data_IF_796520701753
#
_entry.id   IF_796520701753
#
_cell.length_a   1.000
_cell.length_b   1.000
_cell.length_c   1.000
_cell.angle_alpha   90.00
_cell.angle_beta   90.00
_cell.angle_gamma   90.00
#
_symmetry.space_group_name_H-M   'P 1'
#
loop_
_entity.id
_entity.type
_entity.pdbx_description
1 polymer ?
#
# COMPACT_ATOMS: atom_id res chain seq x y z
N UNK A 1 -68.79 -63.95 -8.40
CA UNK A 1 -67.58 -63.72 -7.37
C UNK A 1 -66.66 -62.78 -7.81
N UNK A 2 -65.86 -62.47 -6.45
CA UNK A 2 -65.05 -61.08 -6.59
C UNK A 2 -64.32 -60.20 -7.80
N UNK A 3 -64.43 -59.12 -8.23
CA UNK A 3 -63.76 -57.52 -7.50
C UNK A 3 -62.29 -57.30 -7.14
N UNK A 4 -61.60 -56.66 -8.29
CA UNK A 4 -61.20 -55.45 -8.04
C UNK A 4 -59.74 -55.42 -7.20
N UNK A 5 -58.88 -54.58 -7.81
CA UNK A 5 -57.85 -53.33 -7.31
C UNK A 5 -56.47 -53.95 -6.52
N UNK A 6 -55.69 -52.77 -7.19
CA UNK A 6 -53.84 -52.52 -7.07
C UNK A 6 -54.14 -51.80 -5.81
N UNK A 7 -52.92 -51.03 -4.87
CA UNK A 7 -51.92 -51.54 -5.63
C UNK A 7 -50.40 -51.19 -4.07
N UNK A 8 -49.39 -50.94 -4.33
CA UNK A 8 -48.38 -50.12 -3.69
C UNK A 8 -47.77 -51.01 -2.26
N UNK A 9 -46.28 -50.55 -2.60
CA UNK A 9 -45.15 -50.30 -1.21
C UNK A 9 -44.28 -51.56 -0.05
N UNK A 10 -43.33 -51.42 -0.61
CA UNK A 10 -42.12 -51.95 0.29
C UNK A 10 -42.47 -52.52 1.65
N UNK A 11 -41.89 -53.34 1.73
CA UNK A 11 -40.54 -53.27 3.09
C UNK A 11 -39.48 -53.83 3.15
N UNK A 12 -38.15 -53.22 3.86
CA UNK A 12 -36.92 -54.01 4.36
C UNK A 12 -37.06 -54.48 5.26
N UNK A 13 -35.88 -55.80 5.51
CA UNK A 13 -35.54 -55.94 6.74
C UNK A 13 -34.17 -57.21 6.68
N UNK A 14 -33.04 -56.83 6.47
CA UNK A 14 -31.54 -57.48 7.61
C UNK A 14 -31.54 -58.85 8.27
N UNK A 15 -30.49 -58.68 8.53
CA UNK A 15 -29.08 -59.00 7.96
C UNK A 15 -28.10 -60.37 8.25
N UNK A 16 -26.95 -60.34 7.83
CA UNK A 16 -26.05 -61.27 8.43
C UNK A 16 -25.08 -61.92 7.79
N UNK A 17 -24.09 -61.37 7.70
CA UNK A 17 -22.32 -62.16 7.36
C UNK A 17 -21.73 -63.21 6.08
N UNK A 18 -21.29 -62.70 5.35
CA UNK A 18 -19.65 -63.01 5.45
C UNK A 18 -18.88 -62.14 3.98
N UNK A 19 -18.16 -61.55 4.59
CA UNK A 19 -16.82 -60.20 4.23
C UNK A 19 -15.79 -61.28 3.57
N UNK A 20 -15.04 -60.42 2.73
CA UNK A 20 -13.69 -60.52 1.82
C UNK A 20 -13.29 -62.05 1.61
N UNK A 21 -11.94 -62.27 0.59
CA UNK A 21 -10.92 -60.78 0.18
C UNK A 21 -10.90 -61.40 -1.03
N UNK A 22 -10.96 -60.15 -2.36
CA UNK A 22 -10.20 -60.14 -3.47
C UNK A 22 -10.52 -59.55 -4.67
N UNK A 23 -9.64 -58.62 -4.28
CA UNK A 23 -9.07 -57.40 -5.78
C UNK A 23 -9.94 -56.46 -6.09
N UNK A 24 -10.37 -55.70 -5.80
CA UNK A 24 -11.01 -54.73 -6.34
C UNK A 24 -9.81 -54.11 -7.00
N UNK A 25 -9.43 -53.89 -8.19
CA UNK A 25 -8.71 -53.27 -8.97
C UNK A 25 -9.50 -52.27 -9.74
N UNK A 26 -9.67 -50.87 -9.41
CA UNK A 26 -10.57 -49.23 -9.45
C UNK A 26 -9.60 -48.85 -10.94
N UNK A 27 -10.06 -49.48 -12.25
CA UNK A 27 -9.30 -48.63 -13.31
C UNK A 27 -9.68 -46.75 -13.26
N UNK A 28 -8.86 -46.18 -12.82
CA UNK A 28 -8.43 -44.76 -13.58
C UNK A 28 -9.25 -44.11 -14.34
N UNK A 29 -9.89 -43.30 -13.61
CA UNK A 29 -11.18 -41.98 -14.05
C UNK A 29 -10.11 -41.04 -14.39
N UNK A 30 -9.47 -40.06 -15.27
CA UNK A 30 -9.23 -38.83 -15.64
C UNK A 30 -9.98 -37.89 -15.40
N UNK A 31 -10.04 -37.42 -13.98
CA UNK A 31 -10.85 -36.07 -14.06
C UNK A 31 -9.97 -35.09 -14.68
N UNK A 32 -10.81 -34.32 -16.00
CA UNK A 32 -9.89 -33.44 -16.76
C UNK A 32 -9.86 -32.06 -15.20
N UNK A 33 -9.27 -31.65 -14.29
CA UNK A 33 -9.10 -30.52 -13.35
C UNK A 33 -9.48 -29.21 -13.86
N UNK A 34 -10.30 -29.09 -13.37
CA UNK A 34 -10.56 -27.45 -14.17
C UNK A 34 -8.81 -26.50 -13.47
N UNK A 35 -8.21 -25.98 -14.49
CA UNK A 35 -7.37 -25.32 -14.61
C UNK A 35 -7.76 -23.89 -13.67
N UNK A 36 -7.28 -23.98 -12.99
CA UNK A 36 -7.40 -22.59 -11.88
C UNK A 36 -6.83 -21.76 -12.57
N UNK A 37 -7.14 -20.78 -13.28
CA UNK A 37 -6.45 -19.58 -13.68
C UNK A 37 -5.58 -18.84 -12.64
N UNK A 38 -4.85 -18.84 -11.70
CA UNK A 38 -4.29 -18.23 -10.76
C UNK A 38 -3.60 -17.16 -11.41
N UNK A 39 -4.46 -16.34 -11.11
CA UNK A 39 -4.36 -14.64 -11.85
C UNK A 39 -3.08 -14.46 -10.94
N UNK A 40 -1.65 -14.86 -11.40
CA UNK A 40 -0.10 -14.73 -10.85
C UNK A 40 -0.20 -12.95 -11.12
N UNK A 41 -1.39 -11.91 -10.46
CA UNK A 41 -0.82 -10.64 -10.07
C UNK A 41 0.20 -10.52 -8.72
N UNK A 42 1.13 -10.27 -9.36
CA UNK A 42 2.29 -9.91 -8.25
C UNK A 42 1.22 -8.93 -6.64
N UNK A 43 1.21 -9.76 -6.05
CA UNK A 43 -0.40 -8.91 -5.16
C UNK A 43 -0.47 -8.28 -4.75
N UNK A 44 -1.00 -7.18 -5.37
CA UNK A 44 -1.17 -5.79 -4.68
C UNK A 44 -1.62 -6.04 -3.16
N UNK A 45 -2.14 -7.10 -2.83
CA UNK A 45 -2.72 -7.20 -1.71
C UNK A 45 -1.33 -8.29 -0.67
N UNK A 46 -0.60 -8.57 -0.76
CA UNK A 46 0.30 -9.08 -0.50
C UNK A 46 1.87 -8.68 -0.03
N UNK A 47 1.55 -7.20 -0.29
CA UNK A 47 2.78 -6.81 0.53
C UNK A 47 3.06 -6.05 1.62
N UNK A 48 1.79 -6.16 2.56
CA UNK A 48 1.79 -5.17 3.96
C UNK A 48 0.40 -5.65 5.04
N UNK A 49 1.37 -7.01 5.89
CA UNK A 49 0.52 -7.46 6.88
C UNK A 49 -0.65 -6.25 7.69
N UNK A 50 0.65 -5.12 7.59
CA UNK A 50 0.01 -3.66 7.68
C UNK A 50 -1.51 -3.14 7.64
N UNK A 51 -1.36 -3.12 5.99
CA UNK A 51 -3.00 -2.62 5.53
C UNK A 51 -3.86 -3.48 6.36
N UNK A 52 -3.55 -4.45 6.01
CA UNK A 52 -4.65 -5.56 6.63
C UNK A 52 -4.84 -5.34 8.02
N UNK A 53 -3.88 -5.16 8.72
CA UNK A 53 -4.06 -4.65 10.53
C UNK A 53 -5.33 -3.71 10.28
N UNK A 54 -4.84 -2.70 9.52
CA UNK A 54 -5.56 -1.36 9.69
C UNK A 54 -6.28 -1.34 9.53
N UNK A 55 -7.08 -1.89 8.52
CA UNK A 55 -8.25 -2.17 7.94
C UNK A 55 -9.10 -3.37 8.66
N UNK A 56 -8.77 -4.37 9.47
CA UNK A 56 -9.53 -5.01 10.29
C UNK A 56 -10.02 -4.52 11.68
N UNK A 57 -9.74 -3.55 12.24
CA UNK A 57 -9.94 -2.44 13.27
C UNK A 57 -9.39 -2.76 14.17
N UNK A 58 -8.49 -4.29 14.25
CA UNK A 58 -7.88 -5.12 15.69
C UNK A 58 -6.75 -4.75 15.67
N UNK A 59 -6.41 -3.57 16.10
CA UNK A 59 -5.90 -2.72 17.15
C UNK A 59 -4.89 -3.08 18.42
N UNK A 60 -5.31 -4.43 18.40
CA UNK A 60 -5.64 -4.79 20.11
C UNK A 60 -3.92 -5.38 20.34
N UNK A 61 -3.44 -5.55 18.86
CA UNK A 61 -1.94 -6.38 19.49
C UNK A 61 -1.15 -5.43 18.17
N UNK A 62 -0.18 -4.39 18.80
CA UNK A 62 0.44 -3.99 18.01
C UNK A 62 1.88 -4.86 17.54
N UNK A 63 2.04 -5.78 17.84
CA UNK A 63 3.50 -6.64 17.91
C UNK A 63 2.81 -7.74 16.73
N UNK A 64 1.55 -7.85 15.88
CA UNK A 64 1.61 -8.97 15.01
C UNK A 64 1.43 -8.47 13.73
N UNK A 65 2.99 -7.40 13.47
CA UNK A 65 3.46 -7.02 12.26
C UNK A 65 4.62 -5.74 13.01
N UNK A 66 5.52 -5.78 12.24
CA UNK A 66 6.48 -4.76 12.71
C UNK A 66 6.26 -3.57 11.56
N UNK A 67 4.81 -2.68 11.73
CA UNK A 67 4.14 -1.94 10.64
C UNK A 67 4.12 -0.39 11.75
N UNK A 68 5.10 0.88 11.21
CA UNK A 68 5.11 1.91 11.58
C UNK A 68 4.22 3.36 10.76
N UNK A 69 3.73 4.08 11.63
CA UNK A 69 3.34 5.37 10.79
C UNK A 69 4.31 6.00 10.53
N UNK A 70 4.20 6.93 8.95
CA UNK A 70 4.79 7.24 8.11
C UNK A 70 5.34 8.58 8.35
N UNK A 71 6.25 8.95 8.22
CA UNK A 71 6.16 10.68 8.38
C UNK A 71 5.37 11.45 7.70
N UNK A 72 5.02 12.87 8.31
CA UNK A 72 3.90 13.73 8.04
C UNK A 72 4.78 14.60 6.45
N UNK A 73 4.18 15.32 5.79
CA UNK A 73 4.58 15.82 4.74
C UNK A 73 5.76 17.02 5.13
N UNK A 74 5.35 17.32 6.90
CA UNK A 74 6.54 18.64 6.99
C UNK A 74 7.82 17.78 7.58
N UNK A 75 7.93 16.59 8.11
CA UNK A 75 8.62 15.60 8.62
C UNK A 75 9.95 15.42 7.14
N UNK A 76 9.51 15.07 6.09
CA UNK A 76 9.71 14.79 4.36
C UNK A 76 10.67 16.22 4.32
N UNK A 77 9.59 17.22 4.53
CA UNK A 77 10.45 18.49 3.78
C UNK A 77 10.98 19.45 4.62
N UNK A 78 11.52 19.14 5.76
CA UNK A 78 12.40 19.78 6.47
C UNK A 78 14.10 19.43 6.56
N UNK A 79 15.04 19.90 5.69
CA UNK A 79 16.34 18.98 5.93
C UNK A 79 17.26 19.10 6.88
N UNK A 80 16.83 19.77 8.16
CA UNK A 80 17.43 19.79 9.33
C UNK A 80 16.72 18.61 10.29
N UNK A 81 16.21 17.40 9.60
CA UNK A 81 15.16 16.42 10.65
C UNK A 81 15.76 15.39 10.47
N UNK A 82 15.39 14.54 11.60
CA UNK A 82 15.34 12.97 11.09
C UNK A 82 13.97 12.77 10.60
N UNK A 83 14.13 11.57 9.87
CA UNK A 83 13.12 10.79 9.04
C UNK A 83 13.56 8.80 9.58
N UNK A 84 13.00 8.57 10.30
CA UNK A 84 13.16 7.74 11.02
C UNK A 84 14.61 7.52 11.48
N UNK A 85 15.52 6.50 11.39
CA UNK A 85 16.98 6.59 11.83
C UNK A 85 18.20 7.48 11.04
N UNK A 86 17.24 7.70 9.87
CA UNK A 86 18.26 8.75 9.03
C UNK A 86 18.26 10.15 9.06
N UNK A 87 18.99 10.89 8.34
CA UNK A 87 19.00 12.18 8.18
C UNK A 87 17.89 12.38 6.94
N UNK A 88 17.25 13.57 7.53
CA UNK A 88 16.14 14.11 6.06
C UNK A 88 17.05 14.00 4.91
N UNK A 89 18.13 14.62 4.78
CA UNK A 89 18.65 14.56 3.63
C UNK A 89 19.20 13.03 2.92
N UNK A 90 19.69 11.85 4.10
CA UNK A 90 19.79 10.71 4.10
C UNK A 90 18.50 9.75 3.72
N UNK A 91 17.78 9.97 4.37
CA UNK A 91 16.23 9.31 3.98
C UNK A 91 15.52 9.34 2.79
N UNK A 92 15.80 10.48 2.06
CA UNK A 92 15.50 10.93 0.53
C UNK A 92 16.52 9.98 -0.51
N UNK A 93 17.67 10.33 0.11
CA UNK A 93 18.38 9.20 -0.75
C UNK A 93 18.38 7.77 -0.57
N UNK A 94 17.79 7.49 0.61
CA UNK A 94 17.49 5.63 0.68
C UNK A 94 16.24 5.38 0.25
N UNK A 95 15.55 6.31 0.47
CA UNK A 95 14.29 6.03 -0.44
C UNK A 95 14.15 6.31 -2.16
N UNK A 96 15.59 7.05 -2.73
CA UNK A 96 15.97 6.56 -4.17
C UNK A 96 15.77 8.01 -4.83
N UNK A 97 15.41 9.38 -4.17
CA UNK A 97 15.34 10.19 -4.28
C UNK A 97 16.32 11.51 -3.90
N UNK A 98 16.78 12.61 -4.50
CA UNK A 98 17.20 13.57 -4.21
C UNK A 98 15.94 14.66 -3.44
N UNK A 99 16.67 15.05 -2.45
CA UNK A 99 16.51 16.50 -1.97
C UNK A 99 16.86 17.83 -2.35
N UNK A 100 17.82 17.86 -3.03
CA UNK A 100 18.54 19.06 -3.78
C UNK A 100 20.02 19.49 -3.28
N UNK A 101 20.62 20.06 -3.39
CA UNK A 101 21.77 20.34 -3.37
C UNK A 101 21.48 21.75 -2.74
N UNK A 102 22.46 21.60 -1.39
CA UNK A 102 22.60 23.38 -0.70
C UNK A 102 23.30 24.46 -1.42
N UNK A 103 23.13 25.34 -1.62
CA UNK A 103 23.39 26.62 -2.06
C UNK A 103 23.83 27.46 -0.74
N UNK A 104 24.76 27.72 -1.10
CA UNK A 104 24.58 29.48 -0.29
C UNK A 104 24.97 30.67 -1.22
N UNK A 105 24.13 30.44 -2.24
CA UNK A 105 24.39 31.81 -2.97
C UNK A 105 23.34 32.72 -3.20
N UNK A 106 22.32 31.92 -2.39
CA UNK A 106 21.12 33.26 -2.11
C UNK A 106 21.46 34.09 -0.78
N UNK A 107 21.15 35.71 -0.42
CA UNK A 107 21.66 35.94 0.56
C UNK A 107 21.03 35.94 1.99
N UNK A 108 19.66 34.54 1.49
CA UNK A 108 19.01 34.34 2.90
C UNK A 108 19.93 33.19 3.58
N UNK A 109 20.51 32.48 2.82
CA UNK A 109 21.47 30.82 2.79
C UNK A 109 22.63 31.23 3.67
N UNK A 110 22.89 30.72 5.07
CA UNK A 110 23.89 30.22 5.21
C UNK A 110 24.28 29.35 6.05
N UNK A 111 25.28 28.82 5.52
CA UNK A 111 26.18 27.35 6.42
C UNK A 111 25.13 26.63 7.26
N UNK A 112 25.07 27.63 8.41
CA UNK A 112 24.78 27.54 10.22
C UNK A 112 23.31 27.50 10.31
N UNK A 113 22.12 27.53 9.12
CA UNK A 113 21.04 27.91 8.82
C UNK A 113 20.49 27.05 7.61
N UNK A 114 21.61 25.88 7.42
CA UNK A 114 21.51 24.70 6.53
C UNK A 114 19.84 23.61 6.87
N UNK A 115 18.95 24.13 7.52
CA UNK A 115 17.96 23.41 7.93
C UNK A 115 16.55 24.29 7.13
N UNK A 116 16.98 25.16 6.61
CA UNK A 116 15.84 25.68 5.71
C UNK A 116 15.61 25.24 3.82
N UNK A 117 14.61 25.07 3.77
CA UNK A 117 14.11 23.90 2.65
C UNK A 117 14.57 24.92 1.36
N UNK A 118 13.99 26.15 1.63
CA UNK A 118 14.27 27.65 0.29
C UNK A 118 15.71 27.45 -0.08
N UNK A 119 17.06 27.39 0.94
CA UNK A 119 18.54 26.83 0.57
C UNK A 119 18.81 25.85 0.03
N UNK A 120 17.85 25.07 -0.89
CA UNK A 120 18.09 23.93 -1.39
C UNK A 120 17.96 23.77 -2.95
N UNK A 121 18.83 23.95 -3.84
CA UNK A 121 18.48 23.99 -5.30
C UNK A 121 18.17 22.51 -6.33
N UNK A 122 17.85 22.47 -7.41
CA UNK A 122 17.88 20.92 -7.64
C UNK A 122 16.88 20.20 -7.34
N UNK A 123 17.29 18.81 -7.59
CA UNK A 123 16.43 17.60 -6.59
C UNK A 123 15.34 16.94 -7.23
N UNK A 124 15.14 16.03 -6.68
CA UNK A 124 13.83 15.27 -7.43
C UNK A 124 12.11 16.09 -7.76
N UNK A 125 11.63 15.74 -8.98
CA UNK A 125 10.64 16.43 -9.16
C UNK A 125 9.11 15.88 -9.23
N UNK A 126 8.35 16.35 -9.38
CA UNK A 126 7.27 16.04 -9.56
C UNK A 126 7.15 15.05 -11.08
N UNK A 127 8.44 14.86 -12.01
CA UNK A 127 8.55 14.13 -13.02
C UNK A 127 8.95 13.12 -12.84
N UNK A 128 9.58 13.10 -11.44
CA UNK A 128 10.36 11.59 -10.68
C UNK A 128 9.39 10.59 -9.89
N UNK A 129 7.98 11.50 -10.15
CA UNK A 129 7.21 9.93 -9.56
C UNK A 129 5.95 9.72 -10.84
N UNK A 130 5.62 8.32 -10.14
CA UNK A 130 4.25 8.17 -11.14
C UNK A 130 3.50 9.13 -11.62
N UNK A 131 2.83 9.25 -12.73
CA UNK A 131 2.27 10.63 -13.13
C UNK A 131 1.03 10.72 -12.72
N UNK A 132 0.20 9.05 -12.12
CA UNK A 132 -1.29 9.14 -11.53
C UNK A 132 -0.75 9.78 -9.76
N UNK A 133 0.44 10.35 -8.90
CA UNK A 133 -0.11 10.95 -7.95
C UNK A 133 0.39 12.36 -8.40
N UNK A 134 0.39 12.98 -8.89
CA UNK A 134 -0.28 14.09 -9.48
C UNK A 134 -1.74 14.94 -9.83
N UNK A 135 -2.22 14.41 -8.50
CA UNK A 135 -3.84 14.89 -8.64
C UNK A 135 -4.16 16.13 -8.83
N UNK A 136 -3.19 16.94 -8.18
CA UNK A 136 -3.77 18.86 -8.48
C UNK A 136 -3.09 19.27 -9.83
N UNK A 137 -2.23 18.67 -10.85
CA UNK A 137 -1.61 19.49 -12.54
C UNK A 137 -0.64 19.57 -11.02
N UNK A 138 0.20 19.69 -10.68
CA UNK A 138 1.26 20.39 -10.19
C UNK A 138 2.61 20.50 -11.35
N UNK A 139 2.99 21.44 -11.85
CA UNK A 139 3.92 21.27 -12.74
C UNK A 139 5.06 20.50 -12.06
N UNK A 140 5.49 19.34 -13.98
CA UNK A 140 6.49 18.41 -13.71
C UNK A 140 7.66 18.99 -13.03
N UNK A 141 8.09 20.09 -13.59
CA UNK A 141 9.57 20.95 -13.35
C UNK A 141 9.73 21.01 -11.48
N UNK A 142 8.45 21.02 -10.24
CA UNK A 142 8.66 21.71 -9.28
C UNK A 142 8.81 20.66 -8.60
N UNK A 143 10.17 21.00 -7.55
CA UNK A 143 10.91 19.65 -6.86
C UNK A 143 9.57 19.55 -5.84
N UNK A 144 9.76 18.20 -5.38
CA UNK A 144 8.82 17.52 -4.61
C UNK A 144 8.84 18.03 -3.22
N UNK A 145 10.16 18.80 -2.84
CA UNK A 145 10.38 19.67 -1.15
C UNK A 145 9.38 20.43 -1.49
N UNK A 146 9.53 21.46 -2.45
CA UNK A 146 8.36 22.45 -2.75
C UNK A 146 6.68 22.03 -2.49
N UNK A 147 6.79 20.90 -3.33
CA UNK A 147 4.94 20.02 -3.08
C UNK A 147 4.71 19.79 -1.38
N UNK A 148 5.82 19.46 -0.59
CA UNK A 148 5.80 19.12 1.00
C UNK A 148 5.28 20.61 1.74
N UNK A 149 5.75 21.30 1.53
CA UNK A 149 5.86 22.08 2.44
C UNK A 149 5.18 23.48 1.54
N UNK A 150 3.44 23.47 2.19
CA UNK A 150 2.54 24.47 1.73
C UNK A 150 2.99 25.71 1.73
N UNK A 151 3.10 25.44 3.27
CA UNK A 151 3.29 27.23 4.02
C UNK A 151 4.47 27.90 3.28
N UNK A 152 5.37 27.64 2.96
CA UNK A 152 7.01 28.29 2.61
C UNK A 152 6.85 28.72 1.21
N UNK A 153 5.59 27.65 0.46
CA UNK A 153 5.31 28.16 -0.98
C UNK A 153 3.75 28.47 -1.33
N UNK A 154 2.99 29.88 -1.71
CA UNK A 154 2.01 30.09 -1.40
C UNK A 154 1.22 28.96 -2.32
N UNK A 155 2.35 28.92 -3.92
CA UNK A 155 1.37 27.86 -5.03
C UNK A 155 1.17 26.72 -4.66
N UNK A 156 1.93 25.90 -3.72
CA UNK A 156 1.33 25.12 -3.17
C UNK A 156 0.44 24.09 -2.10
N UNK A 157 -0.47 25.44 -1.85
CA UNK A 157 -1.96 25.16 -1.03
C UNK A 157 -2.63 25.00 -1.42
N UNK A 158 -2.63 24.86 -3.03
CA UNK A 158 -3.83 23.90 -3.63
C UNK A 158 -3.29 22.78 -3.84
N UNK A 159 -2.22 22.15 -3.74
CA UNK A 159 -1.75 20.73 -4.43
C UNK A 159 -1.78 19.46 -2.83
N UNK A 160 -2.92 19.84 -1.94
CA UNK A 160 -3.14 18.85 -0.90
C UNK A 160 -3.14 17.47 -1.35
N UNK A 161 -4.27 17.01 -1.81
CA UNK A 161 -4.21 15.65 -2.56
C UNK A 161 -2.35 14.93 -2.68
N UNK A 162 -1.92 15.57 -4.00
CA UNK A 162 -0.67 15.60 -4.36
C UNK A 162 0.29 15.75 -3.74
N UNK A 163 0.41 16.06 -2.06
CA UNK A 163 1.16 16.26 -1.14
C UNK A 163 1.16 15.43 -0.45
N UNK A 164 -0.11 14.40 -0.38
CA UNK A 164 -0.37 13.55 0.78
C UNK A 164 0.50 12.03 -0.08
N UNK A 165 -0.31 12.25 -1.50
CA UNK A 165 0.56 11.15 -2.23
C UNK A 165 1.88 10.97 -2.44
N UNK A 166 2.59 12.02 -2.55
CA UNK A 166 3.83 12.74 -2.54
C UNK A 166 4.52 11.92 -1.23
N UNK A 167 4.04 12.29 0.02
CA UNK A 167 4.82 11.92 1.61
C UNK A 167 4.73 10.45 1.57
N UNK A 168 3.20 9.76 1.27
CA UNK A 168 2.82 8.33 1.37
C UNK A 168 3.76 7.22 0.32
N UNK A 169 4.14 7.94 -0.93
CA UNK A 169 5.25 7.43 -1.52
C UNK A 169 6.54 7.46 -1.26
N UNK A 170 6.65 9.02 -0.46
CA UNK A 170 8.77 8.33 0.32
C UNK A 170 8.83 7.88 1.01
N UNK A 171 7.61 7.64 2.13
CA UNK A 171 7.25 6.74 3.37
C UNK A 171 7.38 5.57 2.54
N UNK A 172 6.52 5.26 1.78
CA UNK A 172 6.60 3.53 1.02
C UNK A 172 8.42 3.08 0.42
N UNK A 173 8.65 4.45 -0.42
CA UNK A 173 9.80 4.35 -1.11
C UNK A 173 11.01 3.93 0.11
N UNK A 174 10.99 4.72 1.39
CA UNK A 174 12.06 4.63 2.43
C UNK A 174 11.53 2.77 2.83
N UNK A 175 10.39 2.46 2.93
CA UNK A 175 9.99 1.28 3.73
C UNK A 175 10.65 0.10 2.91
N UNK A 176 10.94 0.23 1.41
CA UNK A 176 11.34 -0.74 0.75
C UNK A 176 13.07 -0.54 0.29
N UNK A 177 13.24 0.48 0.89
CA UNK A 177 15.00 0.28 0.97
C UNK A 177 15.51 0.50 2.18
N UNK A 178 14.65 0.14 3.56
CA UNK A 178 15.21 0.06 4.83
C UNK A 178 14.84 -0.60 5.72
N UNK A 179 14.93 -0.72 6.94
CA UNK A 179 14.23 -1.74 7.84
C UNK A 179 13.08 -0.48 8.42
N UNK A 180 12.44 0.37 8.23
CA UNK A 180 11.78 0.98 8.28
C UNK A 180 10.29 0.24 7.40
N UNK A 181 9.30 0.05 7.93
CA UNK A 181 8.20 -0.58 7.47
C UNK A 181 6.50 0.50 8.03
N UNK A 182 6.75 0.78 6.67
CA UNK A 182 5.53 1.52 6.28
C UNK A 182 4.11 0.95 5.98
N UNK A 183 3.39 1.25 6.52
CA UNK A 183 2.13 0.59 6.25
C UNK A 183 1.52 0.44 4.81
N UNK A 184 1.64 1.00 4.20
CA UNK A 184 1.74 0.56 2.93
C UNK A 184 3.15 0.72 1.64
N UNK A 185 2.53 -0.13 0.68
CA UNK A 185 3.59 0.05 -0.48
C UNK A 185 3.80 0.85 -1.50
N UNK A 186 4.76 1.26 -2.59
CA UNK A 186 4.34 1.68 -3.42
C UNK A 186 3.27 1.49 -4.52
N UNK A 187 2.97 0.57 -4.65
CA UNK A 187 2.09 0.15 -5.66
C UNK A 187 0.66 -0.10 -5.19
N UNK A 188 0.83 -0.25 -3.81
CA UNK A 188 -0.56 0.34 -2.98
C UNK A 188 -1.39 1.85 -2.98
N UNK A 189 -0.13 2.67 -2.94
CA UNK A 189 -0.29 4.27 -3.08
C UNK A 189 -0.07 4.52 -4.40
N UNK A 190 0.15 4.43 -5.06
CA UNK A 190 -0.14 3.75 -7.19
C UNK A 190 -1.44 3.78 -7.45
N UNK A 191 -2.03 2.59 -6.52
CA UNK A 191 -3.23 1.86 -6.70
C UNK A 191 -4.17 2.65 -6.05
N UNK A 192 -4.19 3.23 -5.11
CA UNK A 192 -5.08 4.28 -4.61
C UNK A 192 -5.56 5.22 -5.41
N UNK A 193 -3.94 5.99 -5.58
CA UNK A 193 -4.18 7.21 -6.63
C UNK A 193 -4.90 6.69 -7.95
N UNK A 194 -4.68 6.05 -8.13
CA UNK A 194 -5.13 5.25 -10.12
C UNK A 194 -6.93 4.88 -9.86
N UNK A 195 -7.54 4.81 -8.28
CA UNK A 195 -8.44 4.05 -8.03
C UNK A 195 -8.67 2.79 -8.41
N UNK A 196 -7.73 2.07 -8.77
CA UNK A 196 -7.83 0.63 -8.86
C UNK A 196 -7.74 -0.41 -7.56
N UNK A 197 -7.48 0.71 -6.71
CA UNK A 197 -7.60 -0.11 -4.96
C UNK A 197 -8.64 1.28 -4.32
N UNK A 198 -9.79 0.60 -4.10
CA UNK A 198 -10.80 1.35 -3.73
C UNK A 198 -10.06 2.02 -2.32
N UNK A 199 -11.46 3.15 -2.08
CA UNK A 199 -10.53 3.91 -0.64
C UNK A 199 -11.24 2.53 0.82
N UNK A 200 -10.53 2.91 1.97
CA UNK A 200 -10.79 1.52 2.78
C UNK A 200 -12.13 2.26 3.33
N UNK A 201 -12.88 1.37 3.55
CA UNK A 201 -13.80 1.71 4.27
C UNK A 201 -13.80 2.70 5.73
N UNK A 202 -14.49 3.58 6.20
CA UNK A 202 -14.45 4.09 6.81
C UNK A 202 -13.68 5.49 6.92
N UNK A 203 -13.12 5.82 5.45
CA UNK A 203 -12.66 7.06 5.29
C UNK A 203 -13.47 7.54 4.10
N UNK A 204 -13.64 8.81 4.34
CA UNK A 204 -14.53 10.06 3.40
C UNK A 204 -13.80 10.56 2.72
N UNK A 205 -12.42 10.63 2.51
CA UNK A 205 -11.84 10.70 1.17
C UNK A 205 -10.50 9.66 1.28
N UNK A 206 -9.33 9.82 -0.05
CA UNK A 206 -8.33 9.51 -0.09
C UNK A 206 -7.17 10.52 1.00
N UNK A 207 -7.43 11.80 0.96
CA UNK A 207 -6.78 12.66 1.42
C UNK A 207 -6.75 12.35 3.01
N UNK A 208 -7.66 11.96 3.64
CA UNK A 208 -7.89 11.49 4.88
C UNK A 208 -7.64 10.50 5.65
N UNK A 209 -7.85 9.43 4.64
CA UNK A 209 -7.36 7.96 4.53
C UNK A 209 -5.56 8.10 4.83
N UNK A 210 -4.93 8.93 3.60
CA UNK A 210 -3.64 9.15 3.91
C UNK A 210 -3.33 9.64 5.06
N UNK A 211 -3.71 10.66 6.00
CA UNK A 211 -3.61 11.66 6.85
C UNK A 211 -3.46 10.70 8.21
N UNK A 212 -4.63 9.73 8.51
CA UNK A 212 -4.10 8.76 8.91
C UNK A 212 -2.89 7.37 9.17
N UNK A 213 -2.05 7.73 8.36
CA UNK A 213 -1.00 6.99 7.99
C UNK A 213 0.18 7.50 8.49
N UNK A 214 -0.01 8.56 8.64
CA UNK A 214 1.60 9.13 10.04
C UNK A 214 1.02 10.04 11.53
#
# INVERSE_FOLDING_TARGET
MSQNKSPTTQTEQNPGNAINPGRRRLGRAALAAPVVVSLASKNALAGGNCLSNMLSGNLSDPKRGQCSKGWSPGGWGLPGGNVSSFSTIGAWQVAGFSYGSYSATTAQCHPQNANKPECYVGGSTVAHIPAVLNQNGVPAATPLRVVLLPNLWPAAAGWQLTRHLVCAYLNASLSENSDFNYVMTKQQVVGLASGTIPLPPGYTSLQAFLDSTW
#
